data_IF_198427095869
#
_entry.id   IF_198427095869
#
_cell.length_a   1.000
_cell.length_b   1.000
_cell.length_c   1.000
_cell.angle_alpha   90.00
_cell.angle_beta   90.00
_cell.angle_gamma   90.00
#
_symmetry.space_group_name_H-M   'P 1'
#
loop_
_entity.id
_entity.type
_entity.pdbx_description
1 polymer ?
#
# COMPACT_ATOMS: atom_id res chain seq x y z
N UNK A 1 38.79 23.98 5.45
CA UNK A 1 37.65 23.08 4.76
C UNK A 1 38.11 21.98 5.11
N UNK A 2 36.80 21.24 5.47
CA UNK A 2 36.93 19.12 5.71
C UNK A 2 36.09 19.08 4.40
N UNK A 3 36.75 17.53 3.62
CA UNK A 3 35.88 17.11 2.81
C UNK A 3 35.41 15.70 3.41
N UNK A 4 34.58 15.50 3.23
CA UNK A 4 33.65 14.04 3.73
C UNK A 4 34.16 12.76 2.68
N UNK A 5 34.79 12.39 3.29
CA UNK A 5 34.94 10.94 2.13
C UNK A 5 34.50 9.61 2.40
N UNK A 6 34.45 8.73 1.72
CA UNK A 6 33.87 7.19 1.76
C UNK A 6 32.49 6.99 2.37
N UNK A 7 32.20 6.68 3.21
CA UNK A 7 30.81 6.15 3.52
C UNK A 7 30.17 6.92 4.10
N UNK A 8 30.69 7.94 3.82
CA UNK A 8 30.00 9.64 4.83
C UNK A 8 29.72 10.37 3.87
N UNK A 9 30.21 10.16 2.89
CA UNK A 9 30.21 11.11 1.92
C UNK A 9 28.94 10.24 1.03
N UNK A 10 28.88 8.95 0.59
CA UNK A 10 27.87 8.21 0.21
C UNK A 10 26.34 8.51 0.72
N UNK A 11 26.37 8.36 2.11
CA UNK A 11 25.52 8.86 3.06
C UNK A 11 25.03 10.07 2.40
N UNK A 12 25.47 10.85 2.92
CA UNK A 12 24.75 12.32 2.17
C UNK A 12 24.23 12.26 1.12
N UNK A 13 25.23 12.07 -0.22
CA UNK A 13 24.52 11.73 -1.62
C UNK A 13 23.75 11.05 -1.86
N UNK A 14 23.53 9.69 -1.32
CA UNK A 14 22.19 8.69 -1.27
C UNK A 14 21.10 9.68 -0.16
N UNK A 15 21.37 10.47 0.93
CA UNK A 15 20.21 11.22 1.30
C UNK A 15 19.61 12.29 0.43
N UNK A 16 20.09 13.02 -0.47
CA UNK A 16 20.06 13.73 -1.73
C UNK A 16 18.89 13.23 -2.55
N UNK A 17 19.47 12.24 -2.91
CA UNK A 17 18.66 11.25 -4.26
C UNK A 17 17.82 10.37 -3.90
N UNK A 18 17.74 10.01 -2.80
CA UNK A 18 16.66 9.44 -1.96
C UNK A 18 15.27 9.78 -2.63
N UNK A 19 14.87 11.23 -2.06
CA UNK A 19 13.51 11.28 -2.20
C UNK A 19 13.15 11.75 -3.47
N UNK A 20 13.95 11.78 -4.55
CA UNK A 20 13.49 11.48 -6.20
C UNK A 20 12.84 10.78 -6.61
N UNK A 21 14.49 9.05 -6.46
CA UNK A 21 14.12 7.92 -6.45
C UNK A 21 12.32 7.41 -6.07
N UNK A 22 12.62 7.79 -4.86
CA UNK A 22 11.03 7.25 -4.13
C UNK A 22 9.99 7.93 -4.88
N UNK A 23 9.80 9.31 -5.26
CA UNK A 23 9.23 9.90 -5.73
C UNK A 23 8.61 9.28 -7.64
N UNK A 24 10.12 9.09 -8.40
CA UNK A 24 10.11 8.54 -9.43
C UNK A 24 9.70 6.73 -9.13
N UNK A 25 9.54 6.19 -8.14
CA UNK A 25 8.82 5.18 -8.05
C UNK A 25 7.86 5.30 -7.86
N UNK A 26 7.27 5.88 -6.80
CA UNK A 26 5.87 5.83 -7.01
C UNK A 26 4.76 6.39 -7.93
N UNK A 27 5.56 7.24 -8.85
CA UNK A 27 4.55 7.07 -10.26
C UNK A 27 5.12 6.07 -11.45
N UNK A 28 6.05 5.39 -11.36
CA UNK A 28 5.90 4.15 -12.05
C UNK A 28 5.04 2.94 -11.34
N UNK A 29 4.97 3.26 -10.31
CA UNK A 29 3.92 2.13 -9.77
C UNK A 29 2.45 3.03 -9.59
N UNK A 30 2.51 4.00 -9.64
CA UNK A 30 0.69 4.47 -10.04
C UNK A 30 0.56 4.31 -11.37
N UNK A 31 1.11 4.60 -12.06
CA UNK A 31 0.85 4.45 -13.63
C UNK A 31 0.82 2.85 -14.06
N UNK A 32 1.57 2.30 -13.68
CA UNK A 32 1.47 0.99 -13.80
C UNK A 32 0.12 0.20 -13.51
N UNK A 33 -0.16 0.88 -11.54
CA UNK A 33 -1.85 0.40 -11.19
C UNK A 33 -2.51 1.15 -12.23
N UNK A 34 -2.46 2.38 -12.64
CA UNK A 34 -3.83 3.17 -13.74
C UNK A 34 -3.70 2.58 -15.18
N UNK A 35 -3.00 1.68 -15.56
CA UNK A 35 -2.91 0.94 -16.70
C UNK A 35 -3.55 -0.49 -16.57
N UNK A 36 -2.96 -1.21 -15.49
CA UNK A 36 -3.75 -2.58 -15.32
C UNK A 36 -5.67 -2.36 -14.67
N UNK A 37 -5.48 -1.80 -14.25
CA UNK A 37 -7.09 -1.11 -13.21
C UNK A 37 -8.17 -0.04 -14.50
N UNK A 38 -7.37 -0.13 -15.41
CA UNK A 38 -7.96 1.02 -16.67
C UNK A 38 -8.76 1.88 -15.53
N UNK A 39 -8.56 2.52 -14.37
CA UNK A 39 -9.20 3.45 -13.52
C UNK A 39 -8.07 4.45 -13.03
N UNK A 40 -8.39 5.17 -12.62
CA UNK A 40 -7.54 6.55 -11.55
C UNK A 40 -8.08 6.14 -10.09
N UNK A 41 -9.43 5.81 -9.96
CA UNK A 41 -9.79 5.70 -8.50
C UNK A 41 -8.77 5.00 -7.94
N UNK A 42 -8.56 3.89 -8.17
CA UNK A 42 -7.97 2.62 -7.47
C UNK A 42 -6.31 2.58 -6.84
N UNK A 43 -5.86 3.22 -8.12
CA UNK A 43 -4.33 3.81 -7.97
C UNK A 43 -4.21 4.94 -6.81
N UNK A 44 -5.26 5.72 -6.51
CA UNK A 44 -5.40 6.73 -6.00
C UNK A 44 -5.51 6.44 -4.26
N UNK A 45 -6.36 5.66 -4.05
CA UNK A 45 -6.94 4.97 -3.21
C UNK A 45 -5.53 4.29 -2.80
N UNK A 46 -5.05 3.13 -3.57
CA UNK A 46 -3.63 2.45 -3.19
C UNK A 46 -2.50 3.51 -2.87
N UNK A 47 -2.38 4.65 -3.32
CA UNK A 47 -1.33 5.81 -2.96
C UNK A 47 -1.44 6.36 -1.18
N UNK A 48 -2.71 6.45 -1.31
CA UNK A 48 -3.28 6.99 -0.17
C UNK A 48 -2.90 5.99 1.41
N UNK A 49 -2.38 5.14 1.04
CA UNK A 49 -2.29 3.74 2.45
C UNK A 49 -0.64 4.19 2.48
N UNK A 50 0.05 4.08 1.48
CA UNK A 50 1.89 4.44 0.98
C UNK A 50 2.42 5.43 2.86
N UNK A 51 1.66 6.95 2.97
CA UNK A 51 2.28 7.08 3.82
C UNK A 51 1.75 6.82 5.14
N UNK A 52 0.75 5.66 5.27
CA UNK A 52 0.65 5.07 6.31
C UNK A 52 1.14 4.26 7.05
N UNK A 53 1.91 3.70 6.12
CA UNK A 53 2.58 2.28 6.06
C UNK A 53 3.92 2.90 6.68
N UNK A 54 4.69 4.56 6.46
CA UNK A 54 5.28 5.21 6.64
C UNK A 54 5.66 5.85 8.03
N UNK A 55 4.16 6.33 8.14
CA UNK A 55 3.70 6.43 9.65
C UNK A 55 3.69 5.53 10.95
N UNK A 56 3.51 4.32 10.42
CA UNK A 56 3.51 3.06 11.26
C UNK A 56 4.91 3.06 11.41
N UNK A 57 6.15 3.00 10.50
CA UNK A 57 7.27 2.31 10.91
C UNK A 57 8.11 3.50 11.40
N UNK A 58 8.20 4.73 11.07
CA UNK A 58 8.74 6.00 12.01
C UNK A 58 8.42 6.12 12.93
N UNK A 59 7.24 5.87 13.43
CA UNK A 59 6.40 5.99 14.64
C UNK A 59 6.51 4.70 16.01
N UNK A 60 7.06 3.68 15.03
CA UNK A 60 8.15 2.70 16.25
C UNK A 60 9.04 3.22 16.11
N UNK A 61 9.98 3.36 15.30
CA UNK A 61 11.45 3.33 15.11
C UNK A 61 11.90 4.80 16.25
N UNK A 62 10.90 5.58 16.15
CA UNK A 62 11.07 6.95 16.86
C UNK A 62 10.56 6.66 18.79
N UNK A 63 10.04 5.75 19.09
CA UNK A 63 9.63 5.06 20.08
C UNK A 63 10.82 4.03 20.91
N UNK A 64 11.74 3.46 19.78
CA UNK A 64 12.47 2.80 20.33
C UNK A 64 13.95 3.35 20.16
N UNK A 65 13.98 4.75 19.56
CA UNK A 65 15.37 5.62 19.55
C UNK A 65 16.13 4.84 18.20
N UNK A 66 15.88 4.48 17.64
CA UNK A 66 16.74 4.18 16.39
C UNK A 66 16.98 4.99 15.68
N UNK A 67 18.53 5.33 14.57
CA UNK A 67 18.73 6.08 14.10
C UNK A 67 18.46 5.68 12.57
N UNK A 68 17.98 7.16 12.18
CA UNK A 68 17.52 6.38 10.39
C UNK A 68 18.70 6.86 9.66
N UNK A 69 18.90 5.13 9.97
CA UNK A 69 20.27 5.22 8.66
C UNK A 69 20.18 4.30 7.36
N UNK A 70 20.84 4.51 6.18
CA UNK A 70 20.40 3.69 5.23
C UNK A 70 20.02 2.35 4.93
N UNK A 71 20.11 1.92 6.18
CA UNK A 71 19.89 0.45 6.01
C UNK A 71 18.44 0.44 6.94
N UNK A 72 17.62 1.29 7.75
CA UNK A 72 16.31 1.54 7.78
C UNK A 72 15.56 1.91 6.60
N UNK A 73 16.28 2.98 6.43
CA UNK A 73 15.38 3.09 4.24
C UNK A 73 15.23 2.41 3.69
N UNK A 74 16.37 1.40 3.77
CA UNK A 74 16.04 -0.18 2.76
C UNK A 74 14.91 -0.46 3.37
N UNK A 75 15.06 -1.01 4.70
CA UNK A 75 13.59 -1.78 5.39
C UNK A 75 11.93 -0.79 5.24
N UNK A 76 12.13 0.93 4.84
CA UNK A 76 11.08 1.45 4.41
C UNK A 76 10.64 1.03 3.02
N UNK A 77 11.69 0.95 2.04
CA UNK A 77 10.86 0.74 0.87
C UNK A 77 10.44 -0.78 0.42
N UNK A 78 10.81 -2.04 1.37
CA UNK A 78 10.71 -3.08 1.59
C UNK A 78 9.08 -2.74 2.34
N UNK A 79 8.89 -1.69 3.28
CA UNK A 79 7.05 -1.80 4.06
C UNK A 79 6.39 -1.28 3.28
N UNK A 80 6.94 -0.03 2.16
CA UNK A 80 5.92 0.57 0.95
C UNK A 80 5.35 -0.41 0.12
N UNK A 81 6.44 -1.43 0.06
CA UNK A 81 6.06 -2.17 -1.50
C UNK A 81 4.59 -3.36 -0.52
N UNK A 82 5.04 -3.88 1.01
CA UNK A 82 4.06 -4.72 1.17
C UNK A 82 2.68 -4.31 1.60
N UNK A 83 3.20 -2.82 1.89
CA UNK A 83 1.26 -1.95 2.47
C UNK A 83 0.77 -1.58 1.03
N UNK A 84 1.44 -1.75 0.37
CA UNK A 84 0.20 -1.46 -0.71
C UNK A 84 0.24 -2.63 -1.70
N UNK A 85 1.23 -3.37 -1.90
CA UNK A 85 0.19 -5.15 -1.80
C UNK A 85 -0.69 -5.16 -0.92
N UNK A 86 -1.17 -4.96 0.51
CA UNK A 86 -2.15 -5.20 1.03
C UNK A 86 -3.30 -4.46 0.69
N UNK A 87 -3.13 -3.63 0.38
CA UNK A 87 -4.14 -2.15 0.24
C UNK A 87 -4.72 -2.95 -1.33
N UNK A 88 -3.85 -2.84 -2.11
CA UNK A 88 -4.18 -4.03 -3.46
C UNK A 88 -5.23 -4.66 -3.69
N UNK A 89 -5.09 -5.81 -2.60
CA UNK A 89 -5.73 -7.01 -2.38
C UNK A 89 -7.27 -7.03 -1.88
N UNK A 90 -7.54 -5.62 -1.17
CA UNK A 90 -8.52 -5.30 -0.54
C UNK A 90 -9.49 -4.16 -1.36
N UNK A 91 -8.81 -3.67 -2.07
CA UNK A 91 -9.17 -2.35 -3.15
C UNK A 91 -9.65 -3.68 -4.42
N UNK A 92 -9.11 -4.17 -5.00
CA UNK A 92 -9.32 -5.33 -6.34
C UNK A 92 -10.78 -6.15 -5.82
N UNK A 93 -10.62 -6.76 -4.59
CA UNK A 93 -11.82 -7.60 -3.92
C UNK A 93 -12.77 -6.34 -4.38
N UNK A 94 -12.99 -5.60 -3.46
CA UNK A 94 -13.76 -4.91 -3.05
C UNK A 94 -14.47 -4.66 -4.63
N UNK A 95 -13.96 -3.70 -5.51
CA UNK A 95 -14.28 -3.57 -6.87
C UNK A 95 -14.82 -4.92 -7.80
N UNK A 96 -14.38 -6.16 -7.51
CA UNK A 96 -15.10 -7.17 -7.92
C UNK A 96 -16.22 -7.72 -7.17
N UNK A 97 -16.97 -7.63 -6.36
CA UNK A 97 -17.56 -7.74 -5.33
C UNK A 97 -18.98 -6.70 -6.04
N UNK A 98 -18.59 -5.41 -6.00
CA UNK A 98 -19.40 -4.15 -6.98
C UNK A 98 -19.71 -4.48 -8.63
N UNK A 99 -18.80 -5.40 -8.65
CA UNK A 99 -19.27 -5.17 -10.52
C UNK A 99 -20.38 -6.54 -10.12
N UNK A 100 -20.38 -7.18 -9.10
CA UNK A 100 -21.38 -8.30 -8.93
C UNK A 100 -23.06 -7.79 -8.31
N UNK A 101 -22.88 -6.21 -8.34
CA UNK A 101 -23.96 -5.38 -8.11
C UNK A 101 -24.32 -5.10 -6.17
N UNK A 102 -23.40 -5.61 -5.90
CA UNK A 102 -23.06 -5.07 -4.43
C UNK A 102 -23.23 -3.28 -3.93
N UNK A 103 -23.70 -3.08 -2.73
CA UNK A 103 -23.41 -1.33 -2.57
C UNK A 103 -21.70 -1.30 -2.37
N UNK A 104 -21.33 0.01 -2.38
CA UNK A 104 -19.75 0.15 -2.51
C UNK A 104 -19.58 0.27 -0.90
N UNK A 105 -20.38 0.14 0.13
CA UNK A 105 -20.14 0.36 1.62
C UNK A 105 -20.16 -1.46 1.75
N UNK A 106 -21.30 -2.09 1.18
CA UNK A 106 -21.29 -3.63 1.30
C UNK A 106 -19.99 -4.19 0.86
N UNK A 107 -19.94 -4.39 -0.19
CA UNK A 107 -18.64 -4.77 -0.77
C UNK A 107 -17.40 -4.48 -0.32
N UNK A 108 -17.33 -2.89 0.31
CA UNK A 108 -16.08 -2.85 0.95
C UNK A 108 -15.52 -3.42 2.08
N UNK A 109 -16.90 -3.80 2.96
CA UNK A 109 -16.78 -4.26 4.01
C UNK A 109 -16.49 -5.79 4.05
N UNK A 110 -17.40 -6.68 3.09
CA UNK A 110 -17.07 -7.72 2.74
C UNK A 110 -15.43 -8.30 2.16
N UNK A 111 -15.24 -7.29 1.19
CA UNK A 111 -13.65 -7.63 0.79
C UNK A 111 -12.86 -7.77 2.20
N UNK A 112 -12.92 -5.96 3.02
CA UNK A 112 -12.20 -6.51 4.23
C UNK A 112 -12.62 -8.24 5.03
N UNK A 113 -13.58 -8.37 5.60
CA UNK A 113 -13.95 -9.56 6.51
C UNK A 113 -13.27 -10.56 6.03
N UNK A 114 -13.26 -10.92 4.24
CA UNK A 114 -12.38 -12.03 3.19
C UNK A 114 -11.52 -12.09 3.54
N UNK A 115 -10.83 -10.60 3.05
CA UNK A 115 -9.42 -10.53 3.04
C UNK A 115 -8.24 -10.23 4.42
N UNK A 116 -9.20 -9.88 5.80
CA UNK A 116 -8.65 -9.93 6.93
C UNK A 116 -7.76 -11.48 7.33
N UNK A 117 -8.10 -12.30 7.37
CA UNK A 117 -6.99 -13.75 6.92
C UNK A 117 -6.02 -13.36 6.81
N UNK A 118 -6.23 -13.68 5.22
CA UNK A 118 -4.82 -13.84 4.02
C UNK A 118 -3.88 -12.56 4.37
N UNK A 119 -4.54 -11.36 4.79
CA UNK A 119 -3.49 -10.34 4.72
C UNK A 119 -2.77 -10.43 6.33
N UNK A 120 -3.14 -10.91 7.37
CA UNK A 120 -2.95 -11.27 8.62
C UNK A 120 -2.11 -12.82 8.83
N UNK A 121 -1.88 -13.22 7.78
CA UNK A 121 -1.34 -14.39 7.75
C UNK A 121 -0.02 -14.37 6.86
N UNK A 122 -0.08 -13.62 6.18
CA UNK A 122 1.31 -13.25 5.06
C UNK A 122 2.15 -12.27 6.02
N UNK A 123 1.13 -11.21 6.68
CA UNK A 123 1.81 -10.06 7.52
C UNK A 123 2.76 -10.60 8.86
N UNK A 124 2.29 -11.69 9.38
CA UNK A 124 2.91 -12.55 10.63
C UNK A 124 4.12 -13.24 9.89
N UNK A 125 4.02 -14.18 8.78
CA UNK A 125 4.71 -14.78 8.19
C UNK A 125 6.13 -14.25 8.03
N UNK A 126 5.76 -12.58 7.58
CA UNK A 126 6.86 -11.90 6.79
C UNK A 126 7.81 -11.42 8.45
N UNK A 127 6.86 -11.23 8.99
CA UNK A 127 7.50 -10.71 10.81
C UNK A 127 8.39 -11.79 11.19
N UNK A 128 7.96 -12.77 11.30
CA UNK A 128 8.83 -14.05 11.69
C UNK A 128 9.93 -13.97 11.25
N UNK A 129 9.45 -14.11 9.28
CA UNK A 129 10.50 -14.29 8.68
C UNK A 129 11.90 -12.80 8.86
N UNK A 130 11.65 -12.10 9.09
CA UNK A 130 12.53 -11.14 9.65
C UNK A 130 13.36 -11.20 10.94
N UNK A 131 12.22 -11.77 11.84
CA UNK A 131 12.94 -11.65 12.95
C UNK A 131 14.16 -11.96 13.55
N UNK A 132 14.69 -13.25 12.76
CA UNK A 132 16.32 -13.25 12.76
C UNK A 132 17.01 -12.15 12.43
N UNK A 133 17.01 -11.25 11.58
CA UNK A 133 17.49 -10.36 11.36
C UNK A 133 17.66 -9.42 12.61
N UNK A 134 16.28 -9.46 13.36
CA UNK A 134 16.38 -8.02 14.24
C UNK A 134 16.84 -8.51 15.66
N UNK A 135 17.23 -9.92 16.03
CA UNK A 135 17.72 -10.42 17.01
C UNK A 135 19.16 -11.35 16.54
N UNK A 136 19.65 -10.62 15.48
CA UNK A 136 21.09 -11.24 14.66
C UNK A 136 22.42 -10.76 15.79
N UNK A 137 23.08 -11.33 15.78
CA UNK A 137 24.23 -10.90 16.96
C UNK A 137 25.64 -11.44 15.74
N UNK A 138 26.97 -10.96 16.17
CA UNK A 138 28.10 -10.53 15.43
C UNK A 138 28.54 -9.41 14.86
N UNK A 139 29.38 -9.89 13.67
CA UNK A 139 29.76 -8.81 12.68
C UNK A 139 28.90 -7.91 11.75
N UNK A 140 28.69 -6.93 11.48
CA UNK A 140 27.93 -6.48 11.39
C UNK A 140 25.75 -7.00 11.77
N UNK A 141 25.63 -6.58 13.00
CA UNK A 141 24.53 -6.83 13.54
C UNK A 141 23.92 -5.54 13.91
N UNK A 142 24.77 -4.73 13.68
CA UNK A 142 23.59 -3.27 13.91
C UNK A 142 22.62 -2.99 12.33
N UNK A 143 23.58 -3.30 11.27
CA UNK A 143 23.13 -2.90 10.37
C UNK A 143 21.59 -4.15 10.07
N UNK A 144 21.62 -5.42 10.48
CA UNK A 144 20.80 -6.16 10.49
C UNK A 144 19.64 -5.59 11.58
N UNK A 145 19.88 -5.07 12.71
CA UNK A 145 18.91 -4.80 13.29
C UNK A 145 18.29 -3.55 13.09
N UNK A 146 18.67 -3.21 12.26
CA UNK A 146 18.23 -1.33 11.30
C UNK A 146 17.03 -2.16 10.61
N UNK A 147 17.55 -3.16 9.44
CA UNK A 147 16.69 -3.58 8.66
C UNK A 147 15.19 -3.87 9.13
N UNK A 148 16.27 -5.47 10.06
CA UNK A 148 15.06 -6.42 10.68
C UNK A 148 14.08 -5.90 11.67
N UNK A 149 14.44 -4.31 12.04
CA UNK A 149 13.40 -3.73 13.45
C UNK A 149 12.70 -2.97 12.23
N UNK A 150 12.75 -2.12 11.40
CA UNK A 150 12.43 -1.34 10.66
C UNK A 150 11.49 -1.85 10.06
N UNK A 151 11.38 -3.10 9.25
CA UNK A 151 10.38 -3.97 8.48
C UNK A 151 9.54 -4.67 9.30
N UNK A 152 10.51 -4.64 10.59
CA UNK A 152 9.10 -5.53 11.49
C UNK A 152 8.19 -4.64 11.94
N UNK A 153 8.55 -3.70 12.61
CA UNK A 153 7.70 -2.62 13.02
C UNK A 153 6.97 -1.84 11.63
N UNK A 154 7.30 -1.43 10.21
CA UNK A 154 6.45 -0.75 9.88
C UNK A 154 5.66 -1.47 9.17
N UNK A 155 5.59 -2.98 9.04
CA UNK A 155 4.72 -4.19 8.81
C UNK A 155 3.30 -4.22 10.00
N UNK A 156 4.09 -3.96 10.92
CA UNK A 156 3.06 -4.07 12.18
C UNK A 156 2.09 -2.71 12.02
N UNK A 157 2.87 -1.98 11.84
CA UNK A 157 2.13 -0.53 11.70
C UNK A 157 0.98 -0.31 10.07
N UNK A 158 1.81 -0.62 9.12
CA UNK A 158 1.43 -0.91 7.75
C UNK A 158 -0.43 -1.76 7.79
N UNK A 159 0.14 -2.82 8.47
CA UNK A 159 -1.14 -4.14 8.80
C UNK A 159 -2.35 -3.14 9.69
N UNK A 160 -2.07 -2.80 10.79
CA UNK A 160 -2.90 -2.59 11.79
C UNK A 160 -3.63 -0.99 10.85
N UNK A 161 -2.73 -0.07 10.05
CA UNK A 161 -3.17 1.21 9.55
C UNK A 161 -3.88 0.83 8.17
N UNK A 162 -3.42 -0.41 7.74
CA UNK A 162 -3.73 -0.63 5.99
C UNK A 162 -4.96 -1.24 6.00
N UNK A 163 -5.27 -2.01 7.50
CA UNK A 163 -6.59 -2.99 7.29
C UNK A 163 -7.82 -1.54 7.73
N UNK A 164 -7.47 -0.96 8.77
CA UNK A 164 -8.28 -0.22 9.04
C UNK A 164 -8.68 1.28 7.80
N UNK A 165 -7.58 1.94 7.94
CA UNK A 165 -8.19 3.10 6.65
C UNK A 165 -7.97 2.42 4.76
N UNK A 166 -7.91 1.97 4.53
CA UNK A 166 -7.80 1.04 2.80
C UNK A 166 -9.19 1.23 2.59
N UNK A 167 -10.05 0.74 3.52
CA UNK A 167 -11.65 0.87 3.21
C UNK A 167 -12.20 2.11 3.15
N UNK A 168 -12.04 2.55 4.06
CA UNK A 168 -12.24 4.62 4.06
C UNK A 168 -11.68 4.92 3.21
N UNK A 169 -10.38 5.34 2.54
CA UNK A 169 -9.68 5.62 1.75
C UNK A 169 -10.53 5.08 0.44
N UNK A 170 -10.68 4.00 0.19
CA UNK A 170 -11.58 3.49 -1.06
C UNK A 170 -13.06 4.35 -1.55
N UNK A 171 -13.52 4.09 0.18
CA UNK A 171 -14.92 4.64 -0.42
C UNK A 171 -15.17 6.49 -0.56
N UNK A 172 -13.92 6.80 0.51
CA UNK A 172 -13.78 8.31 0.11
C UNK A 172 -13.38 8.77 -1.65
N UNK A 173 -12.12 8.44 -1.98
CA UNK A 173 -11.75 8.51 -3.08
C UNK A 173 -13.08 8.12 -4.35
N UNK A 174 -13.37 6.94 -4.18
CA UNK A 174 -14.80 6.72 -5.13
C UNK A 174 -16.08 7.65 -5.06
N UNK A 175 -16.44 7.50 -3.22
CA UNK A 175 -17.11 8.86 -4.20
C UNK A 175 -17.03 10.40 -4.33
N UNK A 176 -15.29 11.06 -4.40
CA UNK A 176 -15.36 11.96 -4.41
C UNK A 176 -14.63 12.16 -6.13
N UNK A 177 -14.35 10.60 -6.46
CA UNK A 177 -13.99 10.77 -8.54
C UNK A 177 -15.58 10.58 -9.27
N UNK A 178 -16.46 10.34 -8.26
CA UNK A 178 -18.05 10.15 -8.89
C UNK A 178 -18.06 8.77 -9.24
N UNK A 179 -18.98 8.17 -8.80
CA UNK A 179 -19.51 6.85 -9.55
C UNK A 179 -20.28 7.21 -10.92
N UNK A 180 -19.65 7.97 -11.50
CA UNK A 180 -20.59 8.24 -12.68
C UNK A 180 -20.70 7.22 -13.83
N UNK A 181 -19.59 6.28 -13.55
CA UNK A 181 -20.04 5.64 -14.66
C UNK A 181 -20.74 4.57 -14.69
N UNK A 182 -21.52 3.71 -13.44
CA UNK A 182 -22.98 3.42 -13.58
C UNK A 182 -24.18 4.09 -14.14
N UNK A 183 -23.88 4.95 -14.21
CA UNK A 183 -25.40 5.76 -14.29
C UNK A 183 -25.45 5.96 -15.80
N UNK A 184 -23.94 5.91 -16.41
CA UNK A 184 -24.63 6.41 -18.19
C UNK A 184 -24.54 4.96 -18.71
N UNK A 185 -24.08 3.62 -18.03
CA UNK A 185 -24.32 2.77 -18.94
C UNK A 185 -25.41 2.25 -18.70
N UNK A 186 -26.39 2.70 -17.37
CA UNK A 186 -27.56 2.04 -16.77
C UNK A 186 -28.83 3.17 -18.14
N UNK A 187 -28.33 3.88 -18.62
CA UNK A 187 -29.43 4.91 -19.22
C UNK A 187 -29.39 3.75 -21.14
N UNK A 188 -28.01 3.81 -21.07
CA UNK A 188 -27.89 3.75 -22.56
C UNK A 188 -28.53 1.91 -22.79
N UNK A 189 -29.07 1.39 -22.02
CA UNK A 189 -29.23 -0.35 -22.33
C UNK A 189 -30.58 -0.05 -23.09
N UNK A 190 -31.29 0.15 -24.18
CA UNK A 190 -32.21 0.41 -24.39
C UNK A 190 -33.58 -0.55 -24.28
N UNK A 191 -34.52 -0.51 -24.31
CA UNK A 191 -35.40 -1.35 -23.76
C UNK A 191 -35.69 -2.30 -24.95
N UNK A 192 -36.24 -3.37 -24.79
CA UNK A 192 -36.17 -4.60 -25.36
C UNK A 192 -37.82 -3.95 -26.02
N UNK A 193 -37.77 -4.38 -27.61
CA UNK A 193 -38.54 -3.90 -28.66
C UNK A 193 -39.89 -4.92 -27.82
N UNK A 194 -41.05 -4.44 -28.02
CA UNK A 194 -41.92 -5.56 -27.75
C UNK A 194 -42.44 -6.34 -29.12
N UNK A 195 -42.12 -7.25 -28.57
CA UNK A 195 -42.36 -8.17 -29.82
C UNK A 195 -43.83 -8.52 -30.41
N UNK A 196 -43.96 -7.74 -31.58
CA UNK A 196 -45.64 -7.74 -31.79
C UNK A 196 -45.68 -8.98 -32.19
N UNK A 197 -46.71 -9.58 -31.56
CA UNK A 197 -47.55 -10.96 -31.77
C UNK A 197 -48.43 -9.98 -33.18
N UNK A 198 -48.88 -10.91 -34.18
CA UNK A 198 -49.71 -10.92 -35.38
C UNK A 198 -49.64 -11.06 -36.37
N UNK A 199 -49.90 -11.95 -37.27
CA UNK A 199 -51.27 -12.47 -37.65
C UNK A 199 -51.07 -13.98 -38.44
#
# INVERSE_FOLDING_TARGET
GYEWSGQSLQEIISGQQAPILFALSLLVVFLALAALYESWSVPIAVMLVVPLGLLGALSFTWLRGLENDVYFKVGLIAVIGLSAKNAILIIEFANRLRLQGMGLLEATQEACRLRFRPILMTSIAFILGVLPLAISTGAGANSRHAIGTGVMEGMVGATLFGVLFVPVFFVVVRRLIGDRSHAAESTAKPLPEPSGSDV
#
